data_IF_997044361981
#
_entry.id   IF_997044361981
#
_cell.length_a   1.000
_cell.length_b   1.000
_cell.length_c   1.000
_cell.angle_alpha   90.00
_cell.angle_beta   90.00
_cell.angle_gamma   90.00
#
_symmetry.space_group_name_H-M   'P 1'
#
loop_
_entity.id
_entity.type
_entity.pdbx_description
1 polymer ?
#
# COMPACT_ATOMS: atom_id res chain seq x y z
N UNK A 1 12.20 9.00 -1.91
CA UNK A 1 11.40 9.50 -1.12
C UNK A 1 11.37 10.77 -1.40
N UNK A 2 9.52 11.03 -1.56
CA UNK A 2 9.26 12.67 -2.00
C UNK A 2 9.09 13.56 -0.80
N UNK A 3 9.65 14.93 -1.11
CA UNK A 3 9.38 15.57 -0.37
C UNK A 3 8.69 17.04 -0.87
N UNK A 4 8.19 18.16 0.09
CA UNK A 4 7.74 19.21 -0.17
C UNK A 4 8.61 20.26 0.39
N UNK A 5 8.52 21.38 -0.01
CA UNK A 5 8.71 22.89 1.15
C UNK A 5 7.88 23.36 0.57
N UNK A 6 7.12 24.31 1.40
CA UNK A 6 5.93 25.25 1.08
C UNK A 6 6.28 26.12 2.23
N UNK A 7 6.35 27.71 2.00
CA UNK A 7 6.18 29.16 3.18
C UNK A 7 4.42 28.69 3.61
N UNK A 8 4.75 29.08 4.58
CA UNK A 8 3.44 28.58 5.78
C UNK A 8 3.10 30.60 6.15
N UNK A 9 1.81 31.31 6.34
CA UNK A 9 1.46 31.93 6.92
C UNK A 9 1.38 31.76 8.52
N UNK A 10 2.17 33.01 9.40
CA UNK A 10 2.03 32.51 10.73
C UNK A 10 0.85 32.74 11.45
N UNK A 11 -0.72 32.51 10.54
CA UNK A 11 -1.81 32.24 10.91
C UNK A 11 -2.25 30.76 11.05
N UNK A 12 -1.55 30.09 10.00
CA UNK A 12 -1.48 29.33 9.54
C UNK A 12 -1.19 27.60 10.18
N UNK A 13 -0.15 27.72 11.41
CA UNK A 13 0.13 26.68 12.43
C UNK A 13 -0.58 26.03 12.63
N UNK A 14 -1.90 26.14 13.05
CA UNK A 14 -2.96 25.58 13.61
C UNK A 14 -4.32 24.86 12.54
N UNK A 15 -3.86 25.19 11.36
CA UNK A 15 -5.25 25.21 10.27
C UNK A 15 -5.13 24.42 8.91
N UNK A 16 -6.19 24.15 8.66
CA UNK A 16 -6.00 22.49 7.21
C UNK A 16 -5.51 23.07 6.03
N UNK A 17 -5.73 24.66 6.21
CA UNK A 17 -4.94 25.55 4.97
C UNK A 17 -3.10 25.17 4.55
N UNK A 18 -2.62 24.69 5.79
CA UNK A 18 -0.92 24.43 5.66
C UNK A 18 -1.11 22.62 4.74
N UNK A 19 -2.42 21.87 5.12
CA UNK A 19 -2.47 20.98 4.30
C UNK A 19 -2.43 20.95 3.06
N UNK A 20 -2.92 22.11 2.06
CA UNK A 20 -3.83 21.83 1.23
C UNK A 20 -2.80 22.13 0.48
N UNK A 21 -1.67 22.73 0.24
CA UNK A 21 -0.18 23.23 -0.42
C UNK A 21 0.41 21.30 -0.65
N UNK A 22 0.53 21.33 0.81
CA UNK A 22 1.62 19.73 0.68
C UNK A 22 0.45 18.43 -0.44
N UNK A 23 -0.62 18.86 0.06
CA UNK A 23 -1.50 17.47 -0.96
C UNK A 23 -1.48 17.87 -2.43
N UNK A 24 -1.29 19.21 -2.38
CA UNK A 24 -1.76 19.51 -3.66
C UNK A 24 -0.08 19.39 -4.77
N UNK A 25 1.01 19.76 -4.00
CA UNK A 25 2.49 19.12 -4.36
C UNK A 25 2.44 17.27 -4.28
N UNK A 26 1.83 16.76 -3.82
CA UNK A 26 2.06 15.39 -3.50
C UNK A 26 1.09 14.52 -4.50
N UNK A 27 -0.39 15.25 -5.07
CA UNK A 27 -1.01 14.99 -5.72
C UNK A 27 -0.57 15.12 -7.24
N UNK A 28 0.92 15.93 -7.39
CA UNK A 28 1.26 16.16 -8.70
C UNK A 28 2.20 15.07 -8.60
N UNK A 29 3.05 13.98 -7.61
CA UNK A 29 4.09 12.89 -7.84
C UNK A 29 4.83 12.58 -9.04
N UNK A 30 3.98 12.65 -10.17
CA UNK A 30 4.13 11.75 -11.30
C UNK A 30 5.41 13.20 -12.05
N UNK A 31 5.63 14.29 -11.73
CA UNK A 31 6.01 15.74 -11.95
C UNK A 31 7.20 15.86 -11.08
N UNK A 32 7.29 14.89 -10.02
CA UNK A 32 8.56 14.97 -9.09
C UNK A 32 9.98 15.13 -9.58
N UNK A 33 10.10 16.12 -8.87
CA UNK A 33 11.76 16.72 -9.28
C UNK A 33 12.80 15.64 -8.81
N UNK A 34 13.15 15.11 -9.65
CA UNK A 34 14.34 13.79 -9.15
C UNK A 34 15.70 15.50 -8.56
N UNK A 35 16.11 15.09 -7.34
CA UNK A 35 16.87 15.47 -6.96
C UNK A 35 18.36 15.11 -7.22
N UNK A 36 19.03 16.69 -8.01
CA UNK A 36 20.28 16.36 -8.82
C UNK A 36 21.64 17.52 -8.13
N UNK A 37 21.39 17.76 -6.75
CA UNK A 37 22.63 18.56 -5.63
C UNK A 37 21.73 20.00 -5.70
N UNK A 38 21.07 20.43 -6.51
CA UNK A 38 20.69 22.18 -6.58
C UNK A 38 19.85 22.15 -5.25
N UNK A 39 20.11 23.15 -4.72
CA UNK A 39 19.11 23.56 -3.44
C UNK A 39 17.61 23.22 -3.91
N UNK A 40 16.59 22.31 -2.68
CA UNK A 40 15.41 22.54 -2.40
C UNK A 40 14.67 23.75 -2.05
N UNK A 41 13.95 24.51 -3.04
CA UNK A 41 13.27 25.49 -2.77
C UNK A 41 11.94 25.57 -2.74
N UNK A 42 11.13 26.55 -1.66
CA UNK A 42 10.09 26.42 -1.40
C UNK A 42 8.82 26.60 -2.62
N UNK A 43 7.97 26.01 -2.55
CA UNK A 43 6.84 26.08 -3.78
C UNK A 43 6.35 25.24 -4.18
N UNK A 44 5.30 25.03 -5.31
CA UNK A 44 4.35 24.04 -5.45
C UNK A 44 4.50 22.96 -6.02
N UNK A 45 6.05 22.52 -5.36
CA UNK A 45 6.86 21.18 -6.33
C UNK A 45 7.42 20.21 -5.44
N UNK A 46 7.06 18.92 -5.44
CA UNK A 46 7.68 18.02 -5.13
C UNK A 46 9.12 17.23 -5.23
N UNK A 47 9.88 16.94 -4.46
CA UNK A 47 11.16 16.87 -4.81
C UNK A 47 11.41 15.22 -4.73
N UNK A 48 12.08 14.52 -5.29
CA UNK A 48 12.58 13.19 -4.99
C UNK A 48 13.79 13.08 -4.56
N UNK A 49 13.93 12.62 -3.54
CA UNK A 49 15.49 12.52 -3.00
C UNK A 49 16.00 10.64 -3.12
N UNK A 50 16.95 10.70 -3.48
CA UNK A 50 17.54 9.66 -3.79
C UNK A 50 17.48 9.05 -2.09
N UNK A 51 17.48 7.68 -2.02
CA UNK A 51 17.47 6.69 -0.95
C UNK A 51 18.97 5.61 -1.14
N UNK A 52 19.94 6.08 -1.05
CA UNK A 52 20.75 4.80 -1.38
C UNK A 52 21.92 4.41 -0.12
N UNK A 53 21.25 3.25 0.43
CA UNK A 53 21.47 2.17 1.36
C UNK A 53 22.77 1.60 1.82
N UNK A 54 23.60 1.89 0.87
CA UNK A 54 24.74 0.75 0.58
C UNK A 54 25.81 1.39 1.14
N UNK A 55 25.87 3.06 1.64
CA UNK A 55 27.41 3.73 1.56
C UNK A 55 27.46 4.01 3.32
N UNK A 56 26.14 3.84 3.84
CA UNK A 56 26.68 3.93 5.39
C UNK A 56 26.85 5.35 5.63
N UNK A 57 26.65 6.50 4.37
CA UNK A 57 27.02 7.54 4.70
C UNK A 57 25.56 9.13 4.40
N UNK A 58 25.51 9.66 5.58
CA UNK A 58 24.62 10.12 5.99
C UNK A 58 24.26 11.01 4.30
N UNK A 59 23.25 11.66 3.61
CA UNK A 59 23.21 12.35 2.91
C UNK A 59 22.15 13.33 3.31
N UNK A 60 23.08 14.48 2.66
CA UNK A 60 22.64 15.86 2.44
C UNK A 60 21.94 16.50 1.89
N UNK A 61 20.76 17.00 2.03
CA UNK A 61 20.15 17.56 1.01
C UNK A 61 19.93 19.46 1.48
N UNK A 62 20.09 20.25 0.33
CA UNK A 62 20.48 21.51 0.71
C UNK A 62 19.00 22.18 0.44
N UNK A 63 18.37 23.01 1.47
CA UNK A 63 17.01 23.47 1.67
C UNK A 63 17.83 25.00 1.68
N UNK A 64 17.03 25.90 0.54
CA UNK A 64 17.16 27.40 0.84
C UNK A 64 15.87 28.14 0.91
N UNK A 65 16.04 28.73 1.63
CA UNK A 65 15.05 29.63 2.63
C UNK A 65 15.68 31.59 1.85
N UNK A 66 14.71 32.09 1.32
CA UNK A 66 14.90 33.62 0.82
C UNK A 66 14.76 34.68 1.42
N UNK A 67 13.78 34.17 2.31
CA UNK A 67 13.24 34.83 3.35
C UNK A 67 12.75 34.45 4.89
N UNK A 68 13.10 35.05 5.85
CA UNK A 68 12.54 34.48 7.04
C UNK A 68 11.35 34.63 7.60
N UNK A 69 10.75 33.08 7.90
CA UNK A 69 9.01 32.84 7.62
C UNK A 69 8.94 31.31 8.37
N UNK A 70 7.86 31.29 8.21
CA UNK A 70 7.54 29.64 9.12
C UNK A 70 7.45 28.82 7.06
N UNK A 71 7.78 28.06 7.55
CA UNK A 71 8.05 26.56 6.29
C UNK A 71 7.75 25.64 6.59
N UNK A 72 6.63 24.92 5.95
CA UNK A 72 6.38 22.91 5.97
C UNK A 72 7.43 22.54 5.41
N UNK A 73 7.93 21.67 6.00
CA UNK A 73 8.73 20.35 5.13
C UNK A 73 7.64 19.40 5.34
N UNK A 74 7.21 18.81 4.02
CA UNK A 74 6.32 17.65 4.58
C UNK A 74 6.78 16.62 3.62
N UNK A 75 6.75 15.20 4.02
CA UNK A 75 7.62 14.01 3.59
C UNK A 75 6.61 12.65 3.50
N UNK A 76 6.57 12.19 2.32
CA UNK A 76 6.56 11.33 2.14
C UNK A 76 6.20 9.35 3.29
N UNK A 77 7.29 9.93 4.09
CA UNK A 77 7.58 8.80 5.00
C UNK A 77 7.95 9.53 6.22
N UNK A 78 7.81 8.91 7.20
CA UNK A 78 7.64 9.08 8.58
C UNK A 78 9.70 9.80 8.69
N UNK A 79 9.67 10.82 9.31
CA UNK A 79 11.23 11.37 9.36
C UNK A 79 12.40 10.29 10.15
N UNK A 80 11.39 9.70 10.85
CA UNK A 80 12.46 8.39 11.90
C UNK A 80 12.46 7.11 11.11
N UNK A 81 12.22 7.24 10.16
CA UNK A 81 12.47 6.01 9.25
C UNK A 81 13.81 5.93 8.30
N UNK A 82 14.23 7.31 8.61
CA UNK A 82 15.85 7.55 7.94
C UNK A 82 16.53 8.37 8.60
N UNK A 83 16.84 8.44 10.14
CA UNK A 83 17.20 9.49 10.67
C UNK A 83 16.82 10.87 10.12
N UNK A 84 16.22 11.41 10.09
CA UNK A 84 16.00 12.30 9.34
C UNK A 84 16.18 13.83 10.36
N UNK A 85 16.97 14.76 9.90
CA UNK A 85 16.67 16.12 10.72
C UNK A 85 17.05 17.11 9.94
N UNK A 86 16.63 17.80 10.29
CA UNK A 86 17.19 19.53 9.67
C UNK A 86 17.82 19.84 10.53
N UNK A 87 19.11 20.63 9.97
CA UNK A 87 20.28 21.43 10.27
C UNK A 87 20.10 22.93 9.77
N UNK A 88 20.16 24.00 10.59
CA UNK A 88 20.41 25.04 10.64
C UNK A 88 21.91 25.45 10.24
N UNK A 89 22.35 26.67 10.17
CA UNK A 89 23.91 26.64 10.17
C UNK A 89 24.40 26.68 11.75
N UNK A 90 24.09 26.64 12.48
CA UNK A 90 24.77 26.39 13.70
C UNK A 90 24.26 25.58 14.42
N UNK A 91 23.52 24.76 14.75
CA UNK A 91 22.50 23.71 15.26
C UNK A 91 21.32 23.25 14.29
N UNK A 92 20.72 22.21 15.02
CA UNK A 92 19.56 21.17 14.71
C UNK A 92 18.71 22.26 15.11
N UNK A 93 17.58 22.28 14.10
CA UNK A 93 16.23 22.54 13.97
C UNK A 93 15.03 22.15 14.30
N UNK A 94 14.75 22.02 15.44
CA UNK A 94 13.12 21.23 15.96
C UNK A 94 12.85 22.12 15.06
N UNK A 95 11.67 20.93 15.33
CA UNK A 95 10.07 21.20 14.80
C UNK A 95 9.20 22.14 15.30
N UNK A 96 8.71 23.21 15.17
CA UNK A 96 8.12 24.18 16.10
C UNK A 96 6.82 23.04 16.34
N UNK A 97 6.26 22.63 15.02
CA UNK A 97 5.01 21.68 15.12
C UNK A 97 5.29 20.72 13.95
N UNK A 98 4.92 19.42 14.78
CA UNK A 98 4.81 18.02 13.98
C UNK A 98 3.86 17.41 13.95
N UNK A 99 3.15 17.31 12.71
CA UNK A 99 1.61 16.34 12.47
C UNK A 99 2.18 14.86 11.30
N UNK A 100 1.92 14.03 12.11
CA UNK A 100 1.42 12.91 11.42
C UNK A 100 0.46 12.99 10.71
N UNK A 101 -0.05 13.09 8.79
CA UNK A 101 -0.79 12.57 8.15
C UNK A 101 -0.76 11.62 7.48
N UNK A 102 -1.38 10.89 8.01
CA UNK A 102 -2.44 9.35 7.77
C UNK A 102 -3.13 10.14 6.49
N UNK A 103 -2.48 9.46 5.16
CA UNK A 103 -3.85 9.81 4.34
C UNK A 103 -5.09 9.13 4.77
N UNK A 104 -6.14 9.80 4.83
CA UNK A 104 -7.18 9.31 5.36
C UNK A 104 -7.58 7.47 4.75
N UNK A 105 -7.17 6.89 5.08
CA UNK A 105 -8.10 5.72 5.10
C UNK A 105 -9.52 5.73 4.40
N UNK A 106 -9.57 6.76 3.46
CA UNK A 106 -11.17 6.19 2.81
C UNK A 106 -10.81 4.69 3.01
N UNK A 107 -11.03 4.16 3.62
CA UNK A 107 -11.68 3.02 3.17
C UNK A 107 -13.19 3.31 2.24
N UNK A 108 -12.62 3.51 1.18
CA UNK A 108 -14.15 2.78 0.47
C UNK A 108 -14.31 1.84 1.35
N UNK A 109 -15.63 2.25 2.41
CA UNK A 109 -16.08 0.89 3.43
C UNK A 109 -16.77 -0.02 2.64
N UNK A 110 -16.66 0.28 1.48
CA UNK A 110 -17.86 -0.74 0.67
C UNK A 110 -16.28 -2.11 0.00
N UNK A 111 -14.94 -1.67 0.05
CA UNK A 111 -14.05 -2.67 -0.52
C UNK A 111 -13.78 -3.64 1.12
N UNK A 112 -13.88 -4.64 1.07
CA UNK A 112 -13.62 -5.88 2.18
C UNK A 112 -13.08 -6.98 1.54
N UNK A 113 -12.91 -7.50 2.84
CA UNK A 113 -12.03 -9.28 2.19
C UNK A 113 -12.66 -10.27 3.53
N UNK A 114 -12.98 -11.24 2.58
CA UNK A 114 -13.00 -12.79 3.08
C UNK A 114 -12.35 -13.21 3.10
N UNK A 115 -11.67 -14.13 3.82
CA UNK A 115 -11.02 -15.56 4.36
C UNK A 115 -11.78 -16.21 4.11
N UNK A 116 -11.20 -17.32 3.73
CA UNK A 116 -11.70 -18.89 4.05
C UNK A 116 -10.75 -19.89 4.20
N UNK A 117 -11.13 -20.68 5.61
CA UNK A 117 -10.11 -21.23 5.87
C UNK A 117 -10.65 -22.91 5.87
N UNK A 118 -10.16 -23.83 5.41
CA UNK A 118 -11.61 -24.91 5.61
C UNK A 118 -10.42 -26.24 5.43
N UNK A 119 -10.62 -26.88 6.32
CA UNK A 119 -9.67 -28.75 6.26
C UNK A 119 -10.34 -29.28 5.13
N UNK A 120 -9.19 -30.43 4.67
CA UNK A 120 -10.12 -31.83 3.83
C UNK A 120 -9.71 -31.29 1.97
N UNK A 121 -9.88 -32.52 1.48
CA UNK A 121 -9.29 -31.92 0.34
C UNK A 121 -10.88 -31.94 -0.79
N UNK A 122 -10.04 -30.71 -2.27
CA UNK A 122 -11.01 -30.16 -3.04
C UNK A 122 -11.42 -31.04 -4.02
N UNK A 123 -12.75 -30.75 -4.40
CA UNK A 123 -12.27 -31.57 -6.31
C UNK A 123 -12.69 -30.11 -6.70
N UNK A 124 -11.51 -30.68 -7.48
CA UNK A 124 -10.90 -29.35 -8.56
C UNK A 124 -12.01 -28.75 -9.80
N UNK A 125 -13.10 -30.06 -10.07
CA UNK A 125 -14.25 -29.44 -11.09
C UNK A 125 -15.09 -28.58 -10.66
N UNK A 126 -15.49 -29.07 -9.33
CA UNK A 126 -16.66 -28.58 -8.43
C UNK A 126 -16.18 -27.08 -8.46
N UNK A 127 -14.89 -26.74 -7.76
CA UNK A 127 -14.23 -25.52 -7.90
C UNK A 127 -13.91 -24.68 -9.05
N UNK A 128 -13.65 -25.07 -10.15
CA UNK A 128 -13.32 -24.85 -11.10
C UNK A 128 -14.81 -24.28 -11.65
N UNK A 129 -15.77 -25.03 -11.28
CA UNK A 129 -16.82 -24.66 -11.90
C UNK A 129 -17.89 -23.41 -10.74
N UNK A 130 -17.66 -23.65 -9.44
CA UNK A 130 -18.28 -22.27 -8.44
C UNK A 130 -17.22 -21.10 -9.03
N UNK A 131 -16.06 -20.99 -9.24
CA UNK A 131 -15.09 -19.43 -8.87
C UNK A 131 -15.64 -19.30 -10.76
N UNK A 132 -16.00 -19.83 -11.72
CA UNK A 132 -16.73 -19.47 -13.00
C UNK A 132 -17.40 -18.84 -13.06
N UNK A 133 -18.75 -19.37 -12.43
CA UNK A 133 -19.83 -18.93 -12.10
C UNK A 133 -19.88 -17.60 -10.61
N UNK A 134 -18.95 -17.30 -9.84
CA UNK A 134 -18.53 -16.30 -9.06
C UNK A 134 -17.58 -15.31 -9.60
N UNK A 135 -17.15 -15.55 -10.55
CA UNK A 135 -16.56 -14.62 -11.43
C UNK A 135 -17.40 -13.78 -12.88
N UNK A 136 -18.45 -15.11 -13.27
CA UNK A 136 -19.45 -14.36 -14.02
C UNK A 136 -19.97 -13.57 -13.32
N UNK A 137 -20.77 -13.66 -12.35
CA UNK A 137 -21.65 -12.83 -11.77
C UNK A 137 -21.02 -11.77 -10.49
N UNK A 138 -20.30 -12.00 -10.05
CA UNK A 138 -19.65 -11.27 -8.93
C UNK A 138 -18.04 -10.76 -9.40
N UNK A 139 -17.22 -11.04 -10.44
CA UNK A 139 -16.41 -9.94 -11.14
C UNK A 139 -15.92 -8.98 -11.31
N UNK A 140 -17.26 -8.19 -11.20
CA UNK A 140 -16.66 -6.50 -11.41
C UNK A 140 -16.34 -6.02 -9.68
N UNK A 141 -16.65 -6.75 -8.82
CA UNK A 141 -16.55 -6.73 -7.59
C UNK A 141 -15.95 -7.45 -6.42
N UNK A 142 -14.86 -8.13 -7.36
CA UNK A 142 -13.86 -8.65 -6.95
C UNK A 142 -12.46 -8.34 -7.38
N UNK A 143 -12.01 -7.71 -6.49
CA UNK A 143 -10.61 -6.80 -7.32
C UNK A 143 -9.67 -7.66 -7.50
N UNK A 144 -9.00 -8.93 -6.09
CA UNK A 144 -8.44 -9.84 -6.19
C UNK A 144 -8.54 -11.58 -5.25
N UNK A 145 -8.15 -12.00 -5.57
CA UNK A 145 -8.32 -13.10 -5.04
C UNK A 145 -6.64 -13.87 -4.96
N UNK A 146 -6.56 -14.75 -4.05
CA UNK A 146 -5.46 -15.51 -3.67
C UNK A 146 -5.70 -16.69 -3.20
N UNK A 147 -5.55 -17.97 -3.40
CA UNK A 147 -5.43 -19.24 -2.53
C UNK A 147 -4.28 -20.17 -2.64
N UNK A 148 -4.55 -21.16 -1.45
CA UNK A 148 -3.37 -22.05 -1.55
C UNK A 148 -4.54 -23.18 -1.44
N UNK A 149 -4.71 -24.19 -2.49
CA UNK A 149 -5.32 -25.48 -2.19
C UNK A 149 -4.98 -26.93 -2.12
N UNK A 150 -5.73 -27.77 -1.39
CA UNK A 150 -5.57 -29.21 -0.82
C UNK A 150 -6.26 -29.76 -2.26
N UNK A 151 -5.69 -30.18 -3.35
CA UNK A 151 -6.74 -30.91 -4.24
C UNK A 151 -6.51 -32.38 -4.35
N UNK A 152 -7.80 -33.16 -4.00
CA UNK A 152 -7.99 -34.82 -3.99
C UNK A 152 -7.07 -35.08 -4.90
N UNK A 153 -6.56 -36.40 -4.23
CA UNK A 153 -4.88 -36.86 -5.28
C UNK A 153 -4.32 -36.06 -5.43
N UNK A 154 -3.73 -35.14 -5.10
CA UNK A 154 -2.53 -34.12 -5.59
C UNK A 154 -1.72 -34.19 -4.12
N UNK A 155 -0.52 -34.27 -4.45
CA UNK A 155 0.24 -34.20 -3.07
C UNK A 155 1.06 -32.75 -2.82
N UNK A 156 0.98 -32.21 -3.97
CA UNK A 156 1.61 -30.97 -4.07
C UNK A 156 0.06 -29.85 -3.71
N UNK A 157 0.68 -28.76 -3.00
CA UNK A 157 -0.53 -27.32 -2.93
C UNK A 157 -0.25 -26.53 -4.31
N UNK A 158 -1.37 -26.78 -4.01
CA UNK A 158 -2.02 -25.56 -5.52
C UNK A 158 -2.46 -24.07 -5.22
N UNK A 159 -1.31 -23.50 -5.55
CA UNK A 159 -1.38 -22.11 -5.42
C UNK A 159 -2.10 -20.93 -6.52
N UNK A 160 -3.27 -20.36 -6.56
CA UNK A 160 -3.63 -19.60 -7.53
C UNK A 160 -3.80 -18.33 -7.02
N UNK A 161 -3.31 -17.09 -8.02
CA UNK A 161 -3.74 -15.78 -7.59
C UNK A 161 -5.09 -15.57 -9.12
N UNK A 162 -5.61 -14.06 -8.80
CA UNK A 162 -6.29 -13.62 -9.90
C UNK A 162 -6.44 -12.37 -9.13
N UNK A 163 -6.43 -11.71 -10.44
CA UNK A 163 -6.59 -9.96 -10.78
C UNK A 163 -7.76 -9.98 -11.30
N UNK A 164 -9.17 -9.66 -11.09
CA UNK A 164 -10.43 -9.45 -11.88
C UNK A 164 -11.06 -10.29 -12.17
N UNK A 165 -10.41 -10.25 -13.90
CA UNK A 165 -11.20 -12.01 -14.05
C UNK A 165 -10.55 -12.74 -14.37
N UNK A 166 -9.18 -12.37 -14.21
CA UNK A 166 -8.04 -13.44 -14.86
C UNK A 166 -7.30 -14.13 -13.90
N UNK A 167 -7.60 -15.82 -14.04
CA UNK A 167 -7.09 -16.83 -13.53
C UNK A 167 -5.99 -17.55 -13.22
N UNK A 168 -5.08 -17.05 -12.32
CA UNK A 168 -3.14 -18.25 -12.78
C UNK A 168 -3.64 -18.92 -11.79
N UNK A 169 -3.16 -20.48 -12.00
CA UNK A 169 -2.49 -21.47 -10.84
C UNK A 169 -1.84 -23.00 -11.27
N UNK A 170 -0.80 -22.72 -10.41
CA UNK A 170 0.37 -23.51 -10.73
C UNK A 170 0.28 -24.25 -9.20
N UNK A 171 0.94 -25.82 -9.68
CA UNK A 171 1.76 -26.30 -8.24
C UNK A 171 2.64 -25.57 -7.63
N UNK A 172 2.50 -25.64 -6.29
CA UNK A 172 3.73 -25.19 -5.53
C UNK A 172 4.72 -26.20 -5.18
N UNK A 173 4.93 -26.49 -3.64
CA UNK A 173 5.26 -27.35 -3.08
C UNK A 173 5.02 -28.64 -2.75
N UNK A 174 5.33 -29.52 -2.56
CA UNK A 174 4.39 -30.74 -1.74
C UNK A 174 3.76 -30.55 -0.27
N UNK A 175 2.92 -31.30 0.18
CA UNK A 175 2.48 -30.79 1.49
C UNK A 175 3.20 -31.11 2.38
N UNK A 176 4.43 -32.44 2.51
CA UNK A 176 5.06 -32.86 3.38
C UNK A 176 4.34 -33.74 4.56
N UNK A 177 4.54 -33.04 5.85
CA UNK A 177 4.18 -33.35 6.64
C UNK A 177 3.07 -32.22 7.50
N UNK A 178 2.97 -30.99 6.69
CA UNK A 178 1.78 -29.91 6.82
C UNK A 178 0.47 -30.45 6.69
N UNK A 179 -0.49 -29.92 7.43
CA UNK A 179 -1.62 -30.55 7.55
C UNK A 179 -2.74 -29.86 5.85
N UNK A 180 -3.53 -30.70 5.62
CA UNK A 180 -3.55 -30.24 4.39
C UNK A 180 -5.23 -29.56 4.42
N UNK A 181 -4.55 -28.30 3.72
CA UNK A 181 -5.82 -27.30 4.30
C UNK A 181 -6.12 -26.15 3.03
N UNK A 182 -7.34 -25.86 2.69
CA UNK A 182 -7.60 -25.12 1.49
C UNK A 182 -7.64 -23.21 2.54
N UNK A 183 -6.64 -22.35 2.17
CA UNK A 183 -6.89 -21.35 2.44
C UNK A 183 -6.86 -20.64 1.46
N UNK A 184 -8.24 -19.22 1.08
CA UNK A 184 -8.52 -18.12 0.08
C UNK A 184 -8.76 -17.40 0.80
N UNK A 185 -8.38 -16.11 -0.07
CA UNK A 185 -8.80 -14.65 0.24
C UNK A 185 -9.56 -14.24 -0.84
N UNK A 186 -10.45 -13.28 -0.90
CA UNK A 186 -11.40 -12.53 -1.85
C UNK A 186 -11.07 -10.97 -1.07
N UNK A 187 -10.82 -10.30 -2.36
CA UNK A 187 -10.83 -9.19 -1.80
C UNK A 187 -11.46 -7.71 -2.80
N UNK A 188 -12.43 -6.97 -2.16
CA UNK A 188 -13.81 -6.60 -3.33
C UNK A 188 -14.74 -5.82 -2.86
N UNK A 189 -15.59 -5.44 -3.05
CA UNK A 189 -16.27 -4.65 -2.60
C UNK A 189 -18.01 -5.65 -2.61
N UNK A 190 -18.93 -5.68 -1.47
CA UNK A 190 -20.21 -6.20 -1.66
C UNK A 190 -20.25 -7.46 -1.40
N UNK A 191 -18.96 -8.14 -0.63
CA UNK A 191 -19.05 -9.37 -0.39
C UNK A 191 -19.90 -10.14 0.38
N UNK A 192 -20.03 -11.27 -0.06
CA UNK A 192 -20.96 -12.07 1.25
C UNK A 192 -20.23 -13.21 1.39
N UNK A 193 -19.83 -13.05 2.61
CA UNK A 193 -18.89 -14.21 3.30
C UNK A 193 -19.38 -15.43 3.51
N UNK A 194 -20.78 -15.40 4.14
CA UNK A 194 -21.48 -16.62 4.14
C UNK A 194 -21.64 -17.49 2.61
N UNK A 195 -22.48 -16.73 1.47
CA UNK A 195 -22.30 -17.51 0.17
C UNK A 195 -21.33 -18.02 -0.41
N UNK A 196 -19.74 -16.84 -0.13
CA UNK A 196 -18.35 -17.69 -0.48
C UNK A 196 -18.00 -18.80 0.60
N UNK A 197 -18.14 -18.89 1.60
CA UNK A 197 -17.73 -20.16 2.21
C UNK A 197 -18.78 -21.27 2.22
N UNK A 198 -19.90 -20.62 1.79
CA UNK A 198 -21.48 -22.27 1.54
C UNK A 198 -20.62 -22.56 -0.11
N UNK A 199 -20.48 -21.66 -1.18
CA UNK A 199 -19.83 -22.34 -2.46
C UNK A 199 -18.48 -22.67 -2.26
N UNK A 200 -17.72 -22.21 -1.40
CA UNK A 200 -16.31 -23.41 -1.24
C UNK A 200 -16.78 -24.64 -0.85
N UNK A 201 -17.52 -24.68 0.27
CA UNK A 201 -17.76 -25.68 0.98
C UNK A 201 -18.22 -26.73 0.23
N UNK A 202 -19.12 -26.45 -0.75
CA UNK A 202 -19.98 -27.40 -1.24
C UNK A 202 -18.43 -28.12 -2.64
N UNK A 203 -17.72 -27.57 -2.82
CA UNK A 203 -16.50 -28.09 -3.62
C UNK A 203 -15.79 -28.92 -2.89
N UNK A 204 -15.82 -29.14 -1.62
CA UNK A 204 -15.08 -29.77 -0.74
C UNK A 204 -15.40 -31.81 -1.34
N UNK A 205 -14.59 -32.41 -1.33
CA UNK A 205 -14.38 -34.12 -1.98
C UNK A 205 -14.72 -35.31 -1.01
#
# INVERSE_FOLDING_TARGET
MDIALTPLAAATLHTDDSLRSAELAFAAREEARSYNGSPITPGPYLYRLPLTTDTGQAMVFNLHIEQPGLYGLFTEHHPSEFDLAVEGLNQCCDAQVEREFKPPHEHDDEVTSVGITTAGDLDVNKFNQWLRNLLMTQGPDIFRMKGILSIKGQPNRFVFQGVHMLFDGRPDRPWGSEPRRNNLIFIGRNLDRAELNAGFNACLA
#
